data_IF_078023073169
#
_entry.id   IF_078023073169
#
_cell.length_a   1.000
_cell.length_b   1.000
_cell.length_c   1.000
_cell.angle_alpha   90.00
_cell.angle_beta   90.00
_cell.angle_gamma   90.00
#
_symmetry.space_group_name_H-M   'P 1'
#
loop_
_entity.id
_entity.type
_entity.pdbx_description
1 polymer ?
#
# COMPACT_ATOMS: atom_id res chain seq x y z
N UNK A 1 -11.07 -0.24 -2.85
CA UNK A 1 -10.14 -1.10 -1.80
C UNK A 1 -9.05 -0.92 -1.65
N UNK A 2 -8.96 -0.56 0.35
CA UNK A 2 -7.52 0.31 0.49
C UNK A 2 -6.90 -1.42 1.78
N UNK A 3 -5.47 -1.26 1.87
CA UNK A 3 -5.07 -1.48 2.74
C UNK A 3 -5.03 -1.28 4.00
N UNK A 4 -5.10 -1.97 5.11
CA UNK A 4 -4.86 -1.80 6.59
C UNK A 4 -3.85 -1.16 7.03
N UNK A 5 -4.10 -0.08 7.79
CA UNK A 5 -2.36 0.69 7.95
C UNK A 5 -1.46 0.15 8.61
N UNK A 6 -1.88 -1.19 9.52
CA UNK A 6 -0.71 -2.25 9.95
C UNK A 6 -1.31 -3.18 9.68
N UNK A 7 -0.36 -3.97 10.56
CA UNK A 7 -0.99 -5.52 10.87
C UNK A 7 -1.12 -5.87 12.08
N UNK A 8 -0.77 -4.92 12.96
CA UNK A 8 -0.75 -4.97 14.45
C UNK A 8 -2.13 -5.14 14.95
N UNK A 9 -2.63 -5.90 16.20
CA UNK A 9 -3.61 -5.66 16.91
C UNK A 9 -4.35 -4.21 17.67
N UNK A 10 -2.94 -3.22 16.99
CA UNK A 10 -4.06 -1.94 17.66
C UNK A 10 -5.71 -1.70 17.04
N UNK A 11 -6.17 -1.01 18.08
CA UNK A 11 -7.47 -0.31 17.49
C UNK A 11 -7.54 0.55 16.33
N UNK A 12 -6.75 0.91 15.73
CA UNK A 12 -6.60 1.36 14.13
C UNK A 12 -5.48 0.92 13.26
N UNK A 13 -5.39 -0.59 13.32
CA UNK A 13 -4.41 -1.18 12.44
C UNK A 13 -5.75 -1.26 11.09
N UNK A 14 -6.94 -0.77 10.89
CA UNK A 14 -8.08 -0.79 10.00
C UNK A 14 -7.76 0.42 9.29
N UNK A 15 -7.37 1.44 10.24
CA UNK A 15 -7.40 3.35 9.29
C UNK A 15 -7.13 3.10 7.89
N UNK A 16 -7.96 3.99 7.01
CA UNK A 16 -7.70 4.46 5.39
C UNK A 16 -6.68 5.26 5.77
N UNK A 17 -5.39 4.63 5.63
CA UNK A 17 -4.21 5.81 4.90
C UNK A 17 -4.06 6.27 3.94
N UNK A 18 -4.33 8.05 3.62
CA UNK A 18 -4.38 8.77 2.40
C UNK A 18 -2.72 8.38 1.73
N UNK A 19 -2.31 8.06 2.31
CA UNK A 19 -0.43 8.20 1.56
C UNK A 19 -0.21 6.42 1.96
N UNK A 20 -0.82 5.37 1.59
CA UNK A 20 -0.66 3.98 1.87
C UNK A 20 -0.36 3.60 0.69
N UNK A 21 -0.05 4.35 -0.50
CA UNK A 21 0.66 4.08 -1.57
C UNK A 21 2.17 4.84 -1.99
N UNK A 22 2.49 5.88 -0.86
CA UNK A 22 3.78 6.68 -1.26
C UNK A 22 4.99 5.74 -2.09
N UNK A 23 5.37 4.39 -1.45
CA UNK A 23 6.00 3.84 -2.13
C UNK A 23 6.26 3.64 -3.79
N UNK A 24 5.22 3.19 -3.93
CA UNK A 24 4.63 3.16 -5.34
C UNK A 24 4.61 4.48 -6.16
N UNK A 25 4.10 5.65 -5.51
CA UNK A 25 4.85 6.99 -6.15
C UNK A 25 5.92 7.41 -6.11
N UNK A 26 7.12 6.92 -5.54
CA UNK A 26 8.41 6.66 -5.52
C UNK A 26 9.11 6.30 -6.47
N UNK A 27 8.49 4.83 -6.95
CA UNK A 27 8.62 3.98 -7.80
C UNK A 27 8.70 4.39 -9.01
N UNK A 28 7.69 4.94 -9.29
CA UNK A 28 7.06 5.46 -10.49
C UNK A 28 7.57 6.35 -10.82
N UNK A 29 8.52 7.72 -9.85
CA UNK A 29 9.17 8.76 -10.31
C UNK A 29 10.53 8.15 -10.14
N UNK A 30 11.31 7.37 -10.17
CA UNK A 30 12.41 6.95 -10.18
C UNK A 30 12.62 6.26 -11.68
N UNK A 31 11.67 5.97 -12.16
CA UNK A 31 11.61 4.95 -13.74
C UNK A 31 11.49 3.68 -12.88
N UNK A 32 11.31 2.97 -12.31
CA UNK A 32 11.43 1.47 -11.43
C UNK A 32 9.96 0.80 -12.27
N UNK A 33 9.71 0.80 -13.40
CA UNK A 33 8.87 0.19 -13.95
C UNK A 33 8.74 -1.52 -13.25
N UNK A 34 8.90 -1.84 -12.44
CA UNK A 34 8.36 -2.83 -11.25
C UNK A 34 6.51 -2.95 -11.45
N UNK A 35 6.36 -4.28 -12.59
CA UNK A 35 4.81 -4.50 -12.19
C UNK A 35 4.81 -5.26 -10.90
N UNK A 36 4.28 -4.17 -9.74
CA UNK A 36 3.84 -4.41 -8.57
C UNK A 36 2.88 -4.64 -9.23
N UNK A 37 1.80 -6.01 -9.16
CA UNK A 37 0.41 -6.16 -9.15
C UNK A 37 -0.39 -6.29 -7.63
N UNK A 38 -0.02 -4.75 -6.74
CA UNK A 38 -0.60 -4.61 -6.07
C UNK A 38 -1.84 -5.30 -5.84
N UNK A 39 -2.70 -5.27 -6.98
CA UNK A 39 -4.44 -5.47 -6.66
C UNK A 39 -4.17 -7.35 -6.87
N UNK A 40 -3.70 -8.72 -6.86
CA UNK A 40 -3.53 -9.87 -7.17
C UNK A 40 -3.17 -10.50 -5.88
N UNK A 41 -2.85 -9.86 -4.86
CA UNK A 41 -2.49 -10.48 -3.57
C UNK A 41 -3.78 -9.91 -2.58
N UNK A 42 -4.90 -10.46 -2.88
CA UNK A 42 -5.79 -10.79 -1.78
C UNK A 42 -5.52 -11.98 -1.14
N UNK A 43 -5.32 -11.94 -0.27
CA UNK A 43 -5.57 -13.17 1.52
C UNK A 43 -6.78 -13.01 1.81
#
# INVERSE_FOLDING_TARGET
QYYNYDSSASSHHDSIMSDQLAGFWYLRLTGHKYEVNIFENKF
#
